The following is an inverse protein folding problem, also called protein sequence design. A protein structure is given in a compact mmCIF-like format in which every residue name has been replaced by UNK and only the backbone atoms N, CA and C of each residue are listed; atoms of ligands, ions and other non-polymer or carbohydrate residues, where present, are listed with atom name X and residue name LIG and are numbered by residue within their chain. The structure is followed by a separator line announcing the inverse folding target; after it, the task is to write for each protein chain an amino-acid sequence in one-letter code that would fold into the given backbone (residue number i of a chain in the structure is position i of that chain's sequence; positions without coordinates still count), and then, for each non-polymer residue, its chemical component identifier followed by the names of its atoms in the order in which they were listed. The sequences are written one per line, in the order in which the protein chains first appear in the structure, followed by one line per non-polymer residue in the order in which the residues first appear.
data_IF_658789330116
#
_entry.id   IF_658789330116
#
_cell.length_a   1.000
_cell.length_b   1.000
_cell.length_c   1.000
_cell.angle_alpha   90.00
_cell.angle_beta   90.00
_cell.angle_gamma   90.00
#
_symmetry.space_group_name_H-M   'P 1'
#
loop_
_entity.id
_entity.type
_entity.pdbx_description
1 polymer ?
#
# COMPACT_ATOMS: atom_id res chain seq x y z
N UNK A 1 14.71 -0.47 3.07
CA UNK A 1 15.33 -0.60 4.65
C UNK A 1 15.49 0.59 5.96
N UNK A 2 15.43 1.43 5.93
CA UNK A 2 15.37 2.38 6.78
C UNK A 2 13.87 2.89 7.31
N UNK A 3 12.67 2.33 5.83
CA UNK A 3 11.38 2.55 7.01
C UNK A 3 11.39 4.18 6.42
N UNK A 4 11.57 4.54 5.80
CA UNK A 4 10.83 6.03 4.80
C UNK A 4 9.80 5.92 3.92
N UNK A 5 9.72 6.88 3.98
CA UNK A 5 7.97 6.89 2.72
C UNK A 5 8.50 7.12 1.86
N UNK A 6 8.11 6.46 0.57
CA UNK A 6 9.10 7.19 -0.48
C UNK A 6 7.48 7.68 -1.27
N UNK A 7 7.56 8.19 -2.72
CA UNK A 7 6.93 8.17 -3.93
C UNK A 7 6.95 7.84 -4.73
N UNK A 8 5.79 6.16 -5.72
CA UNK A 8 6.00 5.54 -6.40
C UNK A 8 5.02 6.29 -7.37
N UNK A 9 5.67 6.11 -8.73
CA UNK A 9 4.79 6.76 -9.40
C UNK A 9 4.74 6.16 -11.06
N UNK A 10 3.24 5.58 -11.49
CA UNK A 10 2.93 4.53 -13.01
C UNK A 10 3.61 5.55 -13.81
N UNK A 11 2.48 5.00 -15.13
CA UNK A 11 3.05 5.29 -16.50
C UNK A 11 1.88 6.47 -16.67
N UNK A 12 2.41 7.76 -17.73
CA UNK A 12 1.35 8.46 -17.71
C UNK A 12 0.15 8.03 -18.55
N UNK A 13 -0.02 7.15 -19.46
CA UNK A 13 -0.81 6.42 -20.03
C UNK A 13 -1.69 4.88 -19.28
N UNK A 14 -1.55 4.86 -18.15
CA UNK A 14 -2.00 3.97 -17.54
C UNK A 14 -2.75 4.76 -15.97
N UNK A 15 -2.45 5.21 -14.53
CA UNK A 15 -3.38 5.94 -14.24
C UNK A 15 -2.23 7.55 -13.74
N UNK A 16 -1.19 7.48 -14.41
CA UNK A 16 -0.63 8.87 -14.11
C UNK A 16 -1.01 9.45 -13.24
N UNK A 17 -0.40 8.56 -11.87
CA UNK A 17 -0.51 9.21 -10.37
C UNK A 17 0.19 8.75 -9.81
N UNK A 18 0.47 9.26 -8.22
CA UNK A 18 1.77 8.74 -7.79
C UNK A 18 1.29 8.55 -6.42
N UNK A 19 1.72 7.38 -5.34
CA UNK A 19 1.02 7.60 -3.95
C UNK A 19 2.51 7.46 -3.53
N UNK A 20 2.04 7.37 -1.45
CA UNK A 20 2.76 7.34 -0.96
C UNK A 20 3.12 5.67 -0.70
N UNK A 21 4.21 5.53 -0.32
CA UNK A 21 4.68 3.66 0.03
C UNK A 21 5.49 3.87 1.55
N UNK A 22 5.05 2.89 2.05
CA UNK A 22 6.08 2.43 3.44
C UNK A 22 5.58 1.16 3.41
N UNK A 23 6.89 0.27 3.73
CA UNK A 23 6.88 -1.59 4.40
C UNK A 23 5.85 -1.05 5.57
N UNK A 24 5.08 -2.47 5.51
CA UNK A 24 4.52 -2.29 6.77
C UNK A 24 5.32 -3.16 8.64
N UNK A 25 6.23 -3.80 8.38
CA UNK A 25 7.16 -3.39 9.50
C UNK A 25 7.87 -2.58 9.78
N UNK A 26 7.82 -1.32 9.40
CA UNK A 26 8.43 0.21 9.27
C UNK A 26 7.13 1.28 9.68
N UNK A 27 5.72 0.67 9.65
CA UNK A 27 4.66 1.97 9.93
C UNK A 27 4.46 1.96 11.51
N UNK A 28 4.20 3.31 11.46
CA UNK A 28 3.99 3.91 13.00
C UNK A 28 2.53 4.59 12.65
N UNK A 29 2.47 4.90 14.06
CA UNK A 29 1.15 6.17 13.67
C UNK A 29 1.56 7.42 13.16
N UNK A 30 2.76 8.09 13.54
CA UNK A 30 2.73 9.04 12.83
C UNK A 30 3.16 8.91 11.44
N UNK A 31 3.63 8.43 10.57
CA UNK A 31 3.78 7.68 9.14
C UNK A 31 2.27 7.63 8.95
N UNK A 32 1.18 6.39 9.61
CA UNK A 32 0.39 6.93 9.05
C UNK A 32 -1.00 7.94 8.83
N UNK A 33 -0.77 8.89 10.20
CA UNK A 33 -0.92 9.91 9.94
C UNK A 33 -0.32 10.86 8.94
N UNK A 34 0.60 11.39 8.84
CA UNK A 34 1.59 11.54 7.90
C UNK A 34 0.55 11.89 6.09
N UNK A 35 0.98 9.76 5.93
CA UNK A 35 0.28 9.56 4.75
C UNK A 35 -1.47 9.75 4.54
N UNK A 36 -2.11 9.66 5.67
CA UNK A 36 -3.66 9.81 5.29
C UNK A 36 -4.48 11.95 5.41
N UNK A 37 -2.78 12.34 5.86
CA UNK A 37 -2.65 13.93 6.17
C UNK A 37 -2.66 14.66 4.30
N UNK A 38 -1.38 14.20 4.01
CA UNK A 38 -0.97 14.94 2.80
C UNK A 38 -1.35 13.73 1.53
N UNK A 39 -1.04 13.05 1.55
CA UNK A 39 -2.00 11.98 0.55
C UNK A 39 -3.62 11.72 0.14
N UNK A 40 -4.01 11.96 1.10
CA UNK A 40 -5.83 12.16 0.64
C UNK A 40 -6.56 11.52 0.18
N UNK A 41 -5.80 10.11 -0.37
CA UNK A 41 -6.72 8.85 -0.72
C UNK A 41 -7.13 7.78 -0.12
N UNK A 42 -7.17 6.78 -0.72
CA UNK A 42 -7.68 5.61 0.16
C UNK A 42 -6.59 5.00 0.92
N UNK A 43 -6.20 5.02 1.80
CA UNK A 43 -5.31 3.87 2.99
C UNK A 43 -5.28 2.18 2.03
N UNK A 44 -4.57 1.88 1.38
CA UNK A 44 -4.59 0.64 1.06
C UNK A 44 -3.27 -0.06 1.81
N UNK A 45 -3.90 -1.47 1.90
CA UNK A 45 -2.46 -2.32 2.15
C UNK A 45 -2.14 -3.80 1.32
N UNK A 46 -1.08 -3.83 0.26
CA UNK A 46 -0.89 -4.77 -0.48
C UNK A 46 -0.21 -5.37 0.37
N UNK A 47 -0.79 -6.36 0.47
CA UNK A 47 0.10 -8.14 0.99
C UNK A 47 -0.21 -9.36 -0.19
N UNK A 48 0.50 -10.28 -0.03
CA UNK A 48 0.76 -11.58 -0.77
C UNK A 48 -0.18 -12.32 -0.51
N UNK A 49 -1.22 -12.92 -2.08
CA UNK A 49 -2.30 -13.51 -1.89
C UNK A 49 -2.64 -14.93 -1.23
N UNK A 50 -1.39 -15.27 -0.48
CA UNK A 50 -0.75 -16.18 0.55
C UNK A 50 -1.49 -16.00 2.07
N UNK A 51 -0.95 -14.71 2.01
CA UNK A 51 -1.67 -13.84 3.37
C UNK A 51 -2.51 -13.89 3.41
N UNK A 52 -3.54 -13.21 2.24
CA UNK A 52 -5.14 -13.06 2.06
C UNK A 52 -5.23 -14.26 2.37
N UNK A 53 -5.04 -15.29 1.63
CA UNK A 53 -5.28 -16.94 2.05
C UNK A 53 -5.21 -17.13 3.92
N UNK A 54 -4.85 -17.07 4.16
CA UNK A 54 -4.82 -17.53 5.46
C UNK A 54 -4.90 -16.62 6.45
N UNK A 55 -5.23 -15.22 6.54
CA UNK A 55 -6.25 -14.28 7.20
C UNK A 55 -7.45 -14.37 6.46
N UNK A 56 -8.04 -15.13 5.77
CA UNK A 56 -9.96 -15.85 5.23
C UNK A 56 -9.92 -14.24 4.77
N UNK A 57 -9.25 -13.73 3.98
CA UNK A 57 -9.67 -11.88 3.49
C UNK A 57 -10.16 -12.81 1.61
N UNK A 58 -11.73 -12.20 1.51
CA UNK A 58 -12.01 -12.95 0.74
C UNK A 58 -11.77 -11.38 -0.09
N UNK A 59 -11.86 -11.74 -1.35
CA UNK A 59 -12.69 -10.55 -2.63
C UNK A 59 -13.13 -9.59 -2.13
N UNK A 60 -13.54 -8.36 -2.48
CA UNK A 60 -15.14 -6.93 -1.79
C UNK A 60 -15.75 -7.78 -2.68
N UNK A 61 -15.68 -7.92 -3.77
CA UNK A 61 -16.58 -8.11 -4.68
C UNK A 61 -16.32 -9.78 -5.00
N UNK A 62 -17.85 -10.26 -5.28
CA UNK A 62 -17.67 -11.80 -6.29
C UNK A 62 -17.32 -11.87 -7.63
N UNK A 63 -17.70 -10.47 -8.50
CA UNK A 63 -17.69 -10.07 -9.81
C UNK A 63 -17.03 -8.41 -9.70
N UNK A 64 -15.81 -8.31 -10.01
CA UNK A 64 -14.79 -7.63 -10.04
C UNK A 64 -14.71 -6.37 -11.18
N UNK A 65 -15.39 -5.82 -11.60
CA UNK A 65 -15.82 -4.49 -12.62
C UNK A 65 -15.17 -3.38 -12.34
N UNK A 66 -13.85 -3.23 -11.79
CA UNK A 66 -13.05 -1.80 -11.20
C UNK A 66 -12.60 -1.62 -13.18
N UNK A 67 -12.02 -0.78 -13.39
CA UNK A 67 -11.22 -0.26 -14.44
C UNK A 67 -10.09 -1.09 -14.57
N UNK A 68 -9.06 -1.15 -13.52
CA UNK A 68 -8.20 -1.49 -13.56
C UNK A 68 -8.19 -3.26 -12.83
N UNK A 69 -9.30 -3.66 -12.40
CA UNK A 69 -9.03 -5.21 -12.10
C UNK A 69 -8.78 -4.99 -10.40
N UNK A 70 -8.95 -3.36 -9.93
CA UNK A 70 -7.98 -3.27 -8.35
C UNK A 70 -8.61 -5.01 -7.80
N UNK A 71 -7.32 -5.57 -6.95
CA UNK A 71 -8.05 -6.91 -6.15
C UNK A 71 -8.21 -6.54 -4.45
N UNK A 72 -9.39 -5.63 -4.59
CA UNK A 72 -9.68 -5.46 -3.26
C UNK A 72 -10.06 -6.71 -2.43
N UNK A 73 -9.85 -6.41 -1.05
CA UNK A 73 -9.88 -7.85 -0.43
C UNK A 73 -11.69 -7.01 1.02
N UNK A 74 -12.07 -7.66 1.38
CA UNK A 74 -13.15 -7.44 2.55
C UNK A 74 -12.66 -6.24 3.24
N UNK A 75 -12.58 -4.82 3.65
CA UNK A 75 -11.81 -4.24 4.26
C UNK A 75 -12.08 -4.85 5.98
N UNK A 76 -11.11 -4.39 6.74
CA UNK A 76 -10.79 -5.19 8.56
C UNK A 76 -10.15 -4.20 9.31
N UNK A 77 -10.23 -4.41 10.25
CA UNK A 77 -9.88 -3.50 11.71
C UNK A 77 -9.31 -4.94 12.76
N UNK A 78 -7.71 -4.17 13.14
CA UNK A 78 -7.79 -5.86 14.64
C UNK A 78 -8.45 -5.37 15.67
N UNK A 79 -8.55 -6.66 16.35
CA UNK A 79 -9.59 -6.37 17.18
C UNK A 79 -8.70 -6.58 18.61
N UNK A 80 -8.51 -6.22 19.79
CA UNK A 80 -7.89 -6.26 20.70
C UNK A 80 -6.65 -5.26 20.45
N UNK A 81 -5.70 -5.62 21.00
CA UNK A 81 -4.42 -5.12 21.04
C UNK A 81 -3.85 -3.58 21.28
N UNK A 82 -4.97 -2.95 22.18
CA UNK A 82 -5.30 -1.30 22.53
C UNK A 82 -5.84 -0.05 21.61
N UNK A 83 -6.49 -1.44 20.22
CA UNK A 83 -7.09 -0.69 19.65
C UNK A 83 -8.73 -0.65 20.17
N UNK A 84 -9.31 0.79 19.45
CA UNK A 84 -10.75 1.19 19.89
C UNK A 84 -11.29 0.97 18.29
N UNK A 85 -11.90 1.97 17.78
CA UNK A 85 -13.02 1.98 16.72
C UNK A 85 -12.58 1.50 15.45
N UNK A 86 -11.11 1.67 15.04
CA UNK A 86 -10.05 1.12 14.12
C UNK A 86 -9.86 2.28 13.11
N UNK A 87 -10.44 3.67 13.72
CA UNK A 87 -10.09 4.80 12.55
C UNK A 87 -8.90 5.77 13.19
N UNK A 88 -8.45 5.53 14.13
CA UNK A 88 -7.23 6.46 14.46
C UNK A 88 -5.60 5.86 13.95
N UNK A 89 -5.04 6.47 13.46
CA UNK A 89 -3.75 6.46 13.03
C UNK A 89 -2.98 5.03 14.07
N UNK A 90 -3.52 5.43 15.32
CA UNK A 90 -2.65 4.33 16.21
C UNK A 90 -3.95 2.70 15.81
N UNK A 91 -4.55 2.97 15.50
CA UNK A 91 -5.58 1.79 15.15
C UNK A 91 -5.40 1.20 13.65
N UNK A 92 -4.88 1.95 12.72
CA UNK A 92 -4.49 1.74 11.35
C UNK A 92 -3.18 1.00 11.56
N UNK A 93 -2.59 1.72 12.12
CA UNK A 93 -0.76 1.37 12.22
C UNK A 93 -0.76 -0.04 12.64
N UNK A 94 -1.46 -0.08 13.54
CA UNK A 94 -1.70 -2.07 14.26
C UNK A 94 -2.17 -2.89 13.49
N UNK A 95 -3.33 -2.38 12.71
CA UNK A 95 -3.99 -3.12 11.67
C UNK A 95 -2.95 -3.36 10.57
N UNK A 96 -2.46 -2.43 9.78
CA UNK A 96 -1.25 -2.68 9.18
C UNK A 96 0.20 -3.77 9.52
N UNK A 97 0.32 -3.24 10.66
CA UNK A 97 1.73 -3.98 11.00
C UNK A 97 1.03 -5.39 11.51
N UNK A 98 0.30 -5.74 11.92
CA UNK A 98 -0.73 -6.81 12.18
C UNK A 98 -0.79 -7.81 10.43
N UNK A 99 -1.53 -6.78 9.47
CA UNK A 99 -1.92 -7.97 8.27
C UNK A 99 -0.24 -8.42 7.93
N UNK A 100 1.01 -6.93 8.10
CA UNK A 100 1.84 -7.65 7.39
C UNK A 100 2.76 -8.32 7.64
N UNK A 101 3.11 -8.15 9.47
CA UNK A 101 3.64 -9.18 10.58
C UNK A 101 3.47 -9.72 11.60
N UNK A 102 1.69 -9.73 11.98
CA UNK A 102 1.53 -10.57 12.88
C UNK A 102 1.35 -12.04 12.40
N UNK A 103 1.31 -12.64 14.14
CA UNK A 103 1.16 -13.98 13.84
C UNK A 103 -0.41 -13.80 14.53
N UNK A 104 -1.49 -13.61 13.31
CA UNK A 104 -2.94 -13.04 14.56
C UNK A 104 -3.11 -14.08 13.43
N UNK A 105 -4.65 -14.76 14.43
CA UNK A 105 -5.64 -15.43 13.72
C UNK A 105 -6.54 -14.85 12.92
N UNK A 106 -7.58 -15.45 11.87
CA UNK A 106 -8.52 -14.14 10.98
C UNK A 106 -9.57 -13.79 11.96
N UNK A 107 -10.18 -14.59 13.07
CA UNK A 107 -10.97 -14.27 14.44
C UNK A 107 -10.33 -12.73 14.87
N UNK A 108 -9.31 -12.53 14.89
CA UNK A 108 -8.88 -11.30 15.62
C UNK A 108 -9.21 -10.28 14.56
N UNK A 109 -9.76 -10.54 13.37
CA UNK A 109 -9.93 -9.21 12.37
C UNK A 109 -11.66 -8.88 12.30
N UNK A 110 -12.17 -7.79 12.74
CA UNK A 110 -13.13 -7.21 12.28
C UNK A 110 -13.50 -7.38 10.56
N UNK A 111 -14.64 -7.74 10.43
CA UNK A 111 -14.80 -7.15 9.05
C UNK A 111 -16.06 -6.70 9.12
N UNK A 112 -16.97 -6.01 8.72
CA UNK A 112 -15.77 -4.53 7.66
C UNK A 112 -15.22 -4.19 8.62
N UNK A 113 -13.69 -2.87 8.14
CA UNK A 113 -12.78 -2.55 8.94
C UNK A 113 -12.60 -0.93 7.74
N UNK A 114 -11.37 -0.24 8.14
CA UNK A 114 -11.18 1.14 8.21
C UNK A 114 -9.88 0.72 7.36
N UNK A 115 -9.21 -0.52 7.03
CA UNK A 115 -8.07 -0.60 6.18
C UNK A 115 -8.26 -1.72 5.10
N UNK A 116 -7.79 -1.57 3.80
CA UNK A 116 -8.43 -1.83 3.27
C UNK A 116 -7.75 -2.99 2.20
N UNK A 117 -7.25 -4.08 2.85
CA UNK A 117 -6.17 -4.97 1.75
C UNK A 117 -6.04 -5.47 0.65
N UNK A 118 -4.81 -5.21 0.00
CA UNK A 118 -5.18 -5.88 -1.36
C UNK A 118 -4.01 -6.57 -1.49
N UNK A 119 -4.77 -7.89 -2.29
CA UNK A 119 -3.30 -8.99 -3.13
C UNK A 119 -2.96 -8.71 -4.59
N UNK A 120 -1.25 -8.47 -4.82
CA UNK A 120 -0.42 -8.22 -5.63
C UNK A 120 -0.50 -9.88 -6.95
N UNK A 121 0.17 -9.30 -7.98
CA UNK A 121 -0.13 -10.32 -9.14
C UNK A 121 1.26 -10.82 -8.47
N UNK A 122 1.37 -12.62 -8.99
CA UNK A 122 2.49 -13.32 -8.02
C UNK A 122 3.97 -12.60 -8.50
N UNK A 123 4.45 -12.53 -9.99
CA UNK A 123 5.27 -11.45 -10.66
C UNK A 123 5.41 -10.20 -10.51
N UNK A 124 4.75 -9.73 -9.30
CA UNK A 124 4.69 -8.56 -8.78
C UNK A 124 4.53 -7.58 -10.25
N UNK A 125 5.64 -6.19 -10.27
CA UNK A 125 5.56 -5.59 -11.72
C UNK A 125 5.84 -5.67 -12.94
N UNK A 126 5.97 -7.18 -12.97
CA UNK A 126 6.25 -7.48 -14.49
C UNK A 126 5.43 -8.65 -14.89
N UNK A 127 4.28 -8.48 -14.22
CA UNK A 127 3.01 -9.47 -14.29
C UNK A 127 1.99 -8.03 -14.53
N UNK A 128 2.16 -7.14 -13.41
CA UNK A 128 1.23 -5.56 -13.49
C UNK A 128 1.67 -4.38 -13.29
N UNK A 129 1.47 -3.78 -13.88
CA UNK A 129 2.43 -2.39 -13.48
C UNK A 129 1.83 -1.63 -12.28
N UNK A 130 0.80 -1.77 -11.64
CA UNK A 130 0.36 -1.49 -10.28
C UNK A 130 1.21 -1.16 -9.11
N UNK A 131 0.86 0.50 -8.46
CA UNK A 131 1.46 0.42 -6.84
C UNK A 131 1.20 -0.46 -6.29
N UNK A 132 0.44 -1.30 -6.62
CA UNK A 132 0.08 -2.53 -5.44
C UNK A 132 1.52 -3.59 -5.73
N UNK A 133 1.21 -3.73 -6.62
CA UNK A 133 2.53 -4.66 -7.13
C UNK A 133 4.48 -3.97 -6.78
N UNK A 134 3.95 -3.11 -6.90
CA UNK A 134 5.68 -2.13 -6.66
C UNK A 134 5.87 -2.23 -5.35
N UNK A 135 4.98 -1.82 -4.30
CA UNK A 135 5.35 -2.17 -3.09
C UNK A 135 5.61 -3.33 -2.74
N UNK A 136 4.95 -4.50 -2.94
CA UNK A 136 5.29 -5.72 -2.77
C UNK A 136 6.66 -6.29 -3.25
N UNK A 137 7.15 -5.54 -4.43
CA UNK A 137 8.68 -5.64 -4.84
C UNK A 137 9.75 -5.20 -4.28
N UNK A 138 9.54 -4.21 -3.58
CA UNK A 138 10.27 -3.05 -3.04
C UNK A 138 10.45 -3.41 -2.03
N UNK A 139 9.46 -3.96 -1.17
CA UNK A 139 9.42 -4.80 0.23
C UNK A 139 10.33 -5.73 0.33
N UNK A 140 9.97 -6.83 -0.94
CA UNK A 140 10.94 -7.77 -1.21
C UNK A 140 12.56 -7.16 -1.51
N UNK A 141 12.70 -6.81 -2.18
CA UNK A 141 14.07 -6.09 -2.97
C UNK A 141 14.83 -5.94 -1.79
N UNK A 142 13.58 -4.67 -0.53
CA UNK A 142 14.76 -4.40 0.50
C UNK A 142 14.89 -5.06 1.71
N UNK A 143 14.49 -6.42 1.56
CA UNK A 143 15.00 -7.84 2.76
C UNK A 143 13.65 -7.56 3.37
N UNK A 144 12.55 -6.90 3.27
CA UNK A 144 11.66 -6.74 4.52
C UNK A 144 10.70 -7.82 4.36
N UNK A 145 9.42 -7.68 5.30
CA UNK A 145 8.66 -8.62 4.56
C UNK A 145 8.00 -8.26 3.32
N UNK A 146 6.91 -8.71 2.49
CA UNK A 146 6.24 -8.75 1.83
C UNK A 146 4.87 -7.76 2.26
N UNK A 147 4.76 -6.40 1.81
CA UNK A 147 3.55 -5.97 2.45
C UNK A 147 3.18 -4.32 3.29
N UNK A 148 3.11 -3.94 2.99
CA UNK A 148 3.21 -2.26 3.75
C UNK A 148 1.67 -1.17 3.08
N UNK A 149 1.56 -0.13 3.34
CA UNK A 149 0.37 0.72 3.33
C UNK A 149 1.57 1.85 1.94
N UNK A 150 -0.03 1.78 1.13
CA UNK A 150 0.10 3.12 0.13
C UNK A 150 -1.21 3.68 0.14
N UNK A 151 -1.29 4.62 -0.27
CA UNK A 151 -2.28 6.10 -0.47
C UNK A 151 -1.93 6.77 -1.51
N UNK A 152 -2.73 7.17 -2.42
CA UNK A 152 -2.57 7.61 -3.73
C UNK A 152 -2.54 9.40 -3.37
N UNK A 153 -1.80 10.24 -4.18
CA UNK A 153 -1.81 11.69 -3.71
C UNK A 153 -2.37 12.62 -4.69
N UNK A 154 -3.34 13.60 -3.65
CA UNK A 154 -4.10 14.33 -4.43
C UNK A 154 -3.72 15.54 -3.70
N UNK A 155 -4.29 16.57 -4.84
CA UNK A 155 -3.95 18.21 -4.62
C UNK A 155 -5.26 18.72 -3.59
N UNK A 156 -4.47 19.91 -3.28
CA UNK A 156 -5.48 20.61 -2.40
C UNK A 156 -6.70 21.20 -2.62
N UNK A 157 -7.36 20.69 -4.43
CA UNK A 157 -8.48 20.97 -4.66
C UNK A 157 -9.30 19.56 -4.75
N UNK A 158 -8.79 18.34 -4.10
CA UNK A 158 -9.21 17.07 -4.57
C UNK A 158 -8.76 16.51 -5.80
N UNK A 159 -8.33 17.25 -6.88
CA UNK A 159 -7.49 16.10 -8.14
C UNK A 159 -6.30 15.73 -8.02
N UNK A 160 -6.18 14.82 -8.64
CA UNK A 160 -5.20 14.03 -8.58
C UNK A 160 -3.81 14.15 -8.77
N UNK A 161 -2.52 14.36 -7.96
CA UNK A 161 -1.45 15.13 -8.01
C UNK A 161 -0.84 14.12 -9.19
N UNK A 162 0.02 15.20 -10.26
CA UNK A 162 0.82 14.89 -11.30
C UNK A 162 2.13 14.47 -11.31
N UNK A 163 2.87 14.57 -12.00
CA UNK A 163 4.94 14.09 -11.44
C UNK A 163 5.26 16.23 -11.26
N UNK A 164 4.48 17.10 -11.71
CA UNK A 164 5.64 18.43 -11.44
C UNK A 164 5.10 18.97 -9.64
N UNK A 165 3.81 18.48 -9.78
CA UNK A 165 2.98 18.41 -8.44
C UNK A 165 3.75 17.42 -7.74
N UNK A 166 3.46 16.10 -7.39
CA UNK A 166 4.23 14.83 -6.48
C UNK A 166 6.16 15.21 -6.50
N UNK A 167 7.15 16.31 -7.46
CA UNK A 167 7.98 16.35 -7.54
C UNK A 167 8.09 17.62 -6.46
N UNK A 168 7.43 18.65 -6.21
CA UNK A 168 7.36 19.64 -5.23
C UNK A 168 7.05 19.13 -3.69
N UNK A 169 6.19 18.14 -3.94
CA UNK A 169 5.79 17.02 -2.36
C UNK A 169 7.00 16.95 -2.05
N UNK A 170 7.69 15.95 -2.98
CA UNK A 170 8.92 15.28 -2.53
C UNK A 170 9.94 16.17 -2.28
N UNK A 171 9.69 16.73 -2.66
CA UNK A 171 10.92 18.56 -1.90
C UNK A 171 10.97 18.23 -0.91
N UNK A 172 9.34 19.15 -0.87
CA UNK A 172 9.05 19.96 0.67
C UNK A 172 9.28 18.98 2.05
N UNK A 173 9.11 17.45 1.54
CA UNK A 173 8.75 16.66 2.95
C UNK A 173 10.83 15.49 2.48
N UNK A 174 11.06 16.07 1.93
CA UNK A 174 12.52 15.47 1.43
C UNK A 174 12.85 13.86 1.10
N UNK A 175 11.18 13.76 0.32
CA UNK A 175 11.20 12.20 0.47
C UNK A 175 11.47 11.91 -1.42
N UNK A 176 11.81 10.36 -1.55
CA UNK A 176 12.70 10.01 -2.95
C UNK A 176 11.30 9.76 -3.79
N UNK A 177 11.06 10.11 -5.04
CA UNK A 177 10.71 9.24 -6.15
C UNK A 177 11.07 8.34 -6.80
N UNK A 178 10.48 7.13 -7.33
CA UNK A 178 10.70 6.13 -8.19
C UNK A 178 9.52 5.82 -9.21
N UNK A 179 9.99 5.45 -10.08
CA UNK A 179 9.13 4.80 -11.49
C UNK A 179 8.89 3.30 -10.95
N UNK A 180 7.41 3.07 -11.51
CA UNK A 180 7.14 1.50 -11.54
C UNK A 180 8.01 0.92 -12.75
N UNK A 181 8.28 1.62 -13.67
CA UNK A 181 9.19 1.19 -14.52
C UNK A 181 10.21 0.80 -14.44
N UNK A 182 11.06 2.11 -13.44
CA UNK A 182 12.64 1.77 -13.00
C UNK A 182 12.55 0.33 -11.97
N UNK A 183 11.59 0.12 -11.43
CA UNK A 183 11.64 -1.26 -10.76
C UNK A 183 11.63 -2.40 -11.16
N UNK A 184 11.03 -1.81 -12.08
CA UNK A 184 10.98 -3.39 -14.29
C UNK A 184 12.57 -3.48 -14.27
N UNK A 185 12.90 -2.21 -14.98
CA UNK A 185 14.04 -2.53 -15.23
C UNK A 185 15.56 -2.92 -14.81
N UNK A 186 14.93 -2.54 -13.41
CA UNK A 186 16.05 -3.41 -12.22
C UNK A 186 15.60 -4.68 -11.94
N UNK A 187 14.46 -5.21 -11.87
CA UNK A 187 14.11 -6.32 -11.44
C UNK A 187 14.85 -7.65 -13.15
N UNK A 188 14.69 -6.96 -14.32
CA UNK A 188 14.70 -7.54 -15.15
C UNK A 188 16.65 -7.86 -15.88
N UNK A 189 16.94 -6.48 -15.47
CA UNK A 189 18.63 -6.66 -15.34
C UNK A 189 19.20 -7.13 -14.51
N UNK A 190 18.65 -7.38 -13.27
CA UNK A 190 19.21 -8.50 -12.04
C UNK A 190 18.48 -10.06 -11.89
N UNK A 191 17.63 -10.62 -13.34
CA UNK A 191 16.86 -11.67 -13.06
C UNK A 191 16.33 -12.22 -11.96
N UNK A 192 15.54 -11.23 -11.08
CA UNK A 192 14.81 -11.22 -10.40
C UNK A 192 13.59 -11.65 -10.39
#
# INVERSE_FOLDING_TARGET
RQGKIIIVIDDENRENEGDFIIAGEKITPEKVNFMITHGKGLLCVPIPKARCAELKLAPMATDNTSLLGTPFTMSVDLKGYGCTTGVSAFDRAKTIHALVCGNIAPEELARPGHIFPLYGATNGVLERDGHTEALLDLTRLAGLKPGGALIEILNEDGTMARLPQLEKIAQKFQLKIISIKSIQEYRIKNNL
#
